data_IF_673318017622
#
_entry.id   IF_673318017622
#
_cell.length_a   1.000
_cell.length_b   1.000
_cell.length_c   1.000
_cell.angle_alpha   90.00
_cell.angle_beta   90.00
_cell.angle_gamma   90.00
#
_symmetry.space_group_name_H-M   'P 1'
#
loop_
_entity.id
_entity.type
_entity.pdbx_description
1 polymer ?
#
# COMPACT_ATOMS: atom_id res chain seq x y z
N UNK A 1 21.73 6.54 25.18
CA UNK A 1 20.54 6.99 24.60
C UNK A 1 20.61 7.07 23.26
N UNK A 2 19.60 5.88 22.38
CA UNK A 2 19.26 5.79 21.46
C UNK A 2 18.14 6.52 21.14
N UNK A 3 18.07 7.58 20.05
CA UNK A 3 17.23 8.37 20.12
C UNK A 3 15.77 7.19 18.54
N UNK A 4 15.04 6.97 19.21
CA UNK A 4 13.75 5.98 18.15
C UNK A 4 13.87 7.32 16.89
N UNK A 5 14.24 6.61 16.04
CA UNK A 5 14.25 7.46 14.43
C UNK A 5 12.64 6.52 13.84
N UNK A 6 11.50 6.48 14.38
CA UNK A 6 10.40 6.13 13.50
C UNK A 6 10.46 6.67 11.90
N UNK A 7 10.86 5.86 11.27
CA UNK A 7 11.28 5.84 9.86
C UNK A 7 9.76 5.13 9.23
N UNK A 8 8.70 5.70 9.00
CA UNK A 8 7.63 5.60 8.04
C UNK A 8 7.57 5.16 6.92
N UNK A 9 7.90 4.10 6.28
CA UNK A 9 8.65 4.14 4.50
C UNK A 9 6.67 4.60 4.06
N UNK A 10 6.67 4.95 3.42
CA UNK A 10 5.25 5.32 2.64
C UNK A 10 5.68 4.67 1.15
N UNK A 11 5.02 3.04 1.05
CA UNK A 11 5.41 2.63 -0.66
C UNK A 11 3.88 3.28 -1.16
N UNK A 12 3.95 3.28 -2.07
CA UNK A 12 2.88 3.54 -2.99
C UNK A 12 1.69 3.03 -3.28
N UNK A 13 0.70 3.10 -2.64
CA UNK A 13 -0.84 2.89 -2.69
C UNK A 13 -1.53 3.58 -1.26
N UNK A 14 -0.98 5.06 -1.36
CA UNK A 14 -1.48 6.35 -0.44
C UNK A 14 -2.97 6.87 -0.90
N UNK A 15 -3.96 6.86 -0.45
CA UNK A 15 -4.68 8.39 -0.38
C UNK A 15 -4.00 9.80 0.48
N UNK A 16 -4.07 10.70 -0.36
CA UNK A 16 -3.41 11.89 -0.44
C UNK A 16 -4.20 12.42 1.19
N UNK A 17 -3.68 12.75 2.08
CA UNK A 17 -3.86 13.36 3.26
C UNK A 17 -3.36 15.16 2.75
N UNK A 18 -4.71 16.05 2.44
CA UNK A 18 -4.53 17.24 2.44
C UNK A 18 -4.44 17.49 3.77
N UNK A 19 -3.67 18.32 4.29
CA UNK A 19 -4.00 18.89 5.88
C UNK A 19 -4.63 20.34 5.01
N UNK A 20 -5.41 20.44 6.01
CA UNK A 20 -6.75 21.48 6.32
C UNK A 20 -5.94 22.55 7.01
N UNK A 21 -5.35 23.70 6.73
CA UNK A 21 -5.08 24.74 7.94
C UNK A 21 -6.62 25.80 8.36
N UNK A 22 -6.51 25.01 9.20
CA UNK A 22 -7.57 26.34 10.12
C UNK A 22 -7.71 27.95 9.97
N UNK A 23 -8.76 28.09 9.50
CA UNK A 23 -8.86 29.78 9.41
C UNK A 23 -10.45 29.87 9.23
N UNK A 24 -10.41 31.17 10.52
CA UNK A 24 -11.43 32.00 10.79
C UNK A 24 -12.14 32.64 10.47
N UNK A 25 -13.79 32.44 10.60
CA UNK A 25 -15.27 33.09 9.87
C UNK A 25 -14.45 34.52 9.69
N UNK A 26 -15.07 34.70 8.37
CA UNK A 26 -15.43 36.26 8.58
C UNK A 26 -16.54 36.09 7.47
N UNK A 27 -17.61 37.07 7.46
CA UNK A 27 -18.84 36.91 6.02
C UNK A 27 -18.86 37.69 5.00
N UNK A 28 -19.78 36.97 4.19
CA UNK A 28 -19.32 37.85 2.38
C UNK A 28 -19.19 38.88 1.86
N UNK A 29 -18.92 39.07 1.17
CA UNK A 29 -18.66 40.17 0.18
C UNK A 29 -19.29 39.31 -1.20
N UNK A 30 -19.92 40.01 -2.08
CA UNK A 30 -20.29 39.38 -3.42
C UNK A 30 -18.85 39.19 -4.15
N UNK A 31 -19.11 38.40 -5.53
CA UNK A 31 -17.93 38.08 -6.78
C UNK A 31 -17.71 39.07 -7.44
N UNK A 32 -16.27 39.71 -7.30
CA UNK A 32 -16.00 40.15 -8.87
C UNK A 32 -15.41 38.90 -9.55
N UNK A 33 -15.60 39.36 -10.28
CA UNK A 33 -15.10 38.08 -11.23
C UNK A 33 -14.06 38.64 -12.19
N UNK A 34 -13.14 38.07 -11.56
CA UNK A 34 -11.61 38.59 -11.80
C UNK A 34 -11.44 36.88 -12.43
N UNK A 35 -11.68 36.98 -14.04
CA UNK A 35 -11.18 35.94 -15.10
C UNK A 35 -9.43 35.91 -14.49
N UNK A 36 -9.19 35.05 -13.52
CA UNK A 36 -7.42 34.86 -14.48
C UNK A 36 -7.58 33.46 -15.57
N UNK A 37 -7.60 34.25 -16.90
CA UNK A 37 -7.02 32.67 -17.32
C UNK A 37 -5.87 31.64 -16.61
N UNK A 38 -6.38 30.78 -16.49
CA UNK A 38 -5.14 29.99 -15.96
C UNK A 38 -4.27 29.25 -17.30
N UNK A 39 -3.03 30.09 -16.94
CA UNK A 39 -1.85 29.27 -17.68
C UNK A 39 -1.55 27.78 -17.55
N UNK A 40 -2.12 27.00 -18.00
CA UNK A 40 -2.04 25.78 -18.52
C UNK A 40 -0.73 25.90 -18.26
N UNK A 41 0.85 25.50 -17.41
CA UNK A 41 2.14 25.53 -18.04
C UNK A 41 2.04 24.29 -18.71
N UNK A 42 2.11 23.98 -19.98
CA UNK A 42 2.19 22.61 -20.45
C UNK A 42 3.92 22.38 -20.01
N UNK A 43 3.76 20.98 -19.70
CA UNK A 43 5.20 20.43 -19.06
C UNK A 43 6.17 20.25 -20.30
N UNK A 44 6.88 20.94 -20.75
CA UNK A 44 7.44 20.59 -21.83
C UNK A 44 8.89 20.69 -21.44
N UNK A 45 9.48 19.19 -22.24
CA UNK A 45 10.80 18.72 -22.33
C UNK A 45 12.10 20.02 -22.11
N UNK A 46 11.83 20.79 -22.61
CA UNK A 46 12.72 22.73 -22.36
C UNK A 46 12.85 22.91 -20.72
N UNK A 47 11.42 23.27 -20.39
CA UNK A 47 11.37 23.41 -19.01
C UNK A 47 11.60 22.38 -18.07
N UNK A 48 11.72 20.80 -18.61
CA UNK A 48 12.16 20.16 -17.54
C UNK A 48 13.98 19.89 -17.63
N UNK A 49 14.24 20.10 -18.83
CA UNK A 49 15.80 20.21 -19.02
C UNK A 49 16.28 21.44 -17.94
N UNK A 50 15.85 22.99 -18.04
CA UNK A 50 16.17 24.42 -17.22
C UNK A 50 15.78 23.48 -15.97
N UNK A 51 14.68 22.68 -15.25
CA UNK A 51 14.59 22.29 -14.42
C UNK A 51 15.70 21.00 -13.40
N UNK A 52 16.08 20.04 -14.50
CA UNK A 52 17.47 19.42 -14.18
C UNK A 52 18.67 20.43 -13.93
N UNK A 53 18.90 20.96 -14.68
CA UNK A 53 19.91 22.72 -14.60
C UNK A 53 20.11 23.10 -12.92
N UNK A 54 18.76 23.46 -12.88
CA UNK A 54 18.51 23.71 -11.31
C UNK A 54 18.40 23.01 -10.34
N UNK A 55 18.26 21.58 -10.34
CA UNK A 55 18.34 20.70 -8.98
C UNK A 55 19.73 19.94 -9.25
N UNK A 56 20.55 20.19 -10.23
CA UNK A 56 22.03 19.83 -10.13
C UNK A 56 22.63 20.67 -8.55
N UNK A 57 22.28 22.28 -8.71
CA UNK A 57 22.99 22.53 -7.37
C UNK A 57 22.37 22.07 -5.82
N UNK A 58 20.67 21.85 -6.07
CA UNK A 58 20.90 21.33 -4.97
C UNK A 58 21.39 19.41 -4.81
N UNK A 59 21.27 19.08 -5.75
CA UNK A 59 21.91 17.70 -5.93
C UNK A 59 23.31 17.55 -5.02
N UNK A 60 24.12 18.63 -5.54
CA UNK A 60 25.57 18.74 -5.07
C UNK A 60 25.53 19.26 -3.68
N UNK A 61 24.87 20.08 -3.29
CA UNK A 61 24.98 20.72 -1.83
C UNK A 61 24.23 19.14 -0.91
N UNK A 62 23.75 18.42 -1.29
CA UNK A 62 23.42 17.19 -0.73
C UNK A 62 24.65 15.85 -1.19
N UNK A 63 25.67 16.42 -1.07
CA UNK A 63 26.74 15.44 -1.46
C UNK A 63 26.65 14.56 -2.55
N UNK A 64 25.96 14.27 -3.68
CA UNK A 64 26.16 14.02 -4.60
C UNK A 64 27.37 14.29 -5.72
N UNK A 65 27.58 13.50 -6.10
CA UNK A 65 29.18 13.91 -6.87
C UNK A 65 28.62 14.21 -8.39
N UNK A 66 29.52 15.74 -8.83
CA UNK A 66 29.12 16.11 -10.09
C UNK A 66 28.96 14.99 -10.87
N UNK A 67 30.39 14.04 -11.16
CA UNK A 67 30.27 12.91 -12.15
C UNK A 67 28.99 12.03 -11.92
N UNK A 68 28.54 11.57 -10.96
CA UNK A 68 27.44 10.47 -10.57
C UNK A 68 26.07 11.60 -11.09
N UNK A 69 25.98 12.56 -10.61
CA UNK A 69 25.24 13.60 -11.35
C UNK A 69 24.43 13.75 -13.00
N UNK A 70 25.93 14.48 -13.37
CA UNK A 70 26.31 14.12 -15.02
C UNK A 70 25.67 12.69 -16.30
N UNK A 71 26.83 11.55 -15.17
CA UNK A 71 26.01 10.46 -16.05
C UNK A 71 24.62 9.89 -15.51
N UNK A 72 23.87 10.11 -14.20
CA UNK A 72 22.29 9.69 -14.16
C UNK A 72 21.15 10.46 -15.17
N UNK A 73 21.82 11.82 -15.16
CA UNK A 73 21.06 13.06 -16.22
C UNK A 73 21.37 12.79 -17.82
N UNK A 74 22.43 12.07 -17.95
CA UNK A 74 22.75 11.99 -19.56
C UNK A 74 21.59 11.76 -20.28
N UNK A 75 21.27 12.10 -21.21
CA UNK A 75 19.98 11.62 -22.69
C UNK A 75 18.77 11.49 -21.79
N UNK A 76 18.18 12.04 -20.58
CA UNK A 76 17.04 11.91 -19.55
C UNK A 76 15.78 12.72 -20.63
N UNK A 77 14.78 12.71 -20.20
CA UNK A 77 13.34 12.45 -20.53
C UNK A 77 12.62 12.71 -19.89
N UNK A 78 11.59 13.90 -20.31
CA UNK A 78 9.95 13.84 -19.53
C UNK A 78 9.15 13.05 -20.30
N UNK A 79 8.80 12.19 -19.00
CA UNK A 79 8.24 10.71 -19.02
C UNK A 79 6.86 11.38 -19.60
N UNK A 80 6.11 11.43 -19.99
CA UNK A 80 4.69 11.60 -20.19
C UNK A 80 3.73 10.77 -19.71
N UNK A 81 4.25 9.47 -19.55
CA UNK A 81 3.48 8.42 -19.40
C UNK A 81 3.22 8.06 -17.47
N UNK A 82 4.36 8.42 -17.02
CA UNK A 82 4.62 8.95 -15.60
C UNK A 82 3.30 9.63 -14.75
N UNK A 83 3.67 11.08 -15.73
CA UNK A 83 2.28 12.06 -15.38
C UNK A 83 0.93 11.40 -15.58
N UNK A 84 0.56 10.66 -16.30
CA UNK A 84 -0.36 10.03 -17.07
C UNK A 84 -1.27 8.83 -15.90
N UNK A 85 -0.22 8.19 -15.27
CA UNK A 85 -0.17 7.12 -14.36
C UNK A 85 -0.20 7.46 -13.38
N UNK A 86 0.44 9.09 -12.64
CA UNK A 86 -0.02 9.66 -11.41
C UNK A 86 -1.00 10.22 -11.54
N UNK A 87 -1.57 10.61 -12.15
CA UNK A 87 -3.13 11.54 -12.26
C UNK A 87 -4.26 10.07 -12.11
N UNK A 88 -4.07 9.06 -13.09
CA UNK A 88 -4.88 8.12 -12.59
C UNK A 88 -4.98 7.14 -11.56
N UNK A 89 -4.24 7.42 -10.76
CA UNK A 89 -4.27 6.46 -9.00
C UNK A 89 -5.26 6.56 -8.24
N UNK A 90 -6.51 7.56 -8.85
CA UNK A 90 -7.74 8.40 -7.98
C UNK A 90 -8.52 7.24 -8.39
N UNK A 91 -8.29 6.36 -9.22
CA UNK A 91 -9.88 5.38 -9.44
C UNK A 91 -10.10 3.69 -9.31
N UNK A 92 -8.92 3.93 -8.16
CA UNK A 92 -9.46 2.16 -8.33
C UNK A 92 -9.81 1.65 -6.79
N UNK A 93 -11.13 1.89 -6.51
CA UNK A 93 -11.79 1.29 -5.18
C UNK A 93 -12.38 0.16 -5.92
N UNK A 94 -11.46 -1.14 -6.00
CA UNK A 94 -11.70 -2.96 -5.74
C UNK A 94 -12.57 -2.86 -5.05
N UNK A 95 -13.80 -4.22 -4.78
CA UNK A 95 -13.85 -4.55 -3.57
C UNK A 95 -12.87 -5.71 -3.41
N UNK A 96 -13.40 -5.58 -1.76
CA UNK A 96 -11.36 -6.62 -1.52
C UNK A 96 -11.48 -7.90 -2.27
N UNK A 97 -12.98 -8.65 -2.30
CA UNK A 97 -12.89 -9.85 -2.69
C UNK A 97 -12.38 -10.23 -4.04
N UNK A 98 -12.37 -8.91 -5.25
CA UNK A 98 -12.15 -8.78 -6.64
C UNK A 98 -10.65 -8.61 -6.51
N UNK A 99 -10.54 -7.52 -5.62
CA UNK A 99 -8.74 -7.64 -5.75
C UNK A 99 -8.03 -9.07 -4.86
N UNK A 100 -8.43 -9.75 -3.90
CA UNK A 100 -8.11 -10.84 -3.68
C UNK A 100 -7.93 -12.00 -4.70
N UNK A 101 -9.02 -12.34 -5.61
CA UNK A 101 -9.27 -12.78 -6.50
C UNK A 101 -8.23 -12.85 -7.21
N UNK A 102 -7.55 -11.39 -8.15
CA UNK A 102 -6.56 -11.47 -8.41
C UNK A 102 -5.38 -11.78 -7.73
N UNK A 103 -5.23 -11.28 -6.53
CA UNK A 103 -4.15 -11.44 -6.21
C UNK A 103 -3.27 -12.82 -5.61
N UNK A 104 -4.58 -13.40 -5.81
CA UNK A 104 -4.06 -14.81 -4.64
C UNK A 104 -4.75 -16.09 -5.61
N UNK A 105 -4.78 -15.34 -7.35
CA UNK A 105 -5.34 -16.85 -8.29
C UNK A 105 -4.46 -17.71 -8.28
N UNK A 106 -5.33 -19.04 -8.43
CA UNK A 106 -4.35 -20.30 -8.94
C UNK A 106 -3.21 -20.09 -9.86
N UNK A 107 -3.04 -19.16 -10.89
CA UNK A 107 -1.68 -18.84 -11.32
C UNK A 107 -0.85 -18.28 -10.53
N UNK A 108 -0.87 -17.62 -9.73
CA UNK A 108 -0.06 -16.73 -9.21
C UNK A 108 0.26 -17.70 -7.75
N UNK A 109 -0.54 -18.65 -7.61
CA UNK A 109 -0.18 -19.88 -5.97
C UNK A 109 0.75 -20.71 -6.93
N UNK A 110 0.37 -21.36 -8.57
CA UNK A 110 1.08 -22.27 -9.00
C UNK A 110 2.74 -22.11 -8.92
N UNK A 111 2.16 -20.56 -9.24
CA UNK A 111 4.00 -19.71 -10.07
C UNK A 111 4.91 -19.81 -8.36
N UNK A 112 4.13 -19.29 -7.39
CA UNK A 112 4.98 -19.30 -6.29
C UNK A 112 5.36 -20.24 -5.68
N UNK A 113 4.44 -21.33 -5.62
CA UNK A 113 5.06 -22.96 -5.47
C UNK A 113 6.37 -23.39 -6.43
N UNK A 114 6.38 -23.00 -7.38
CA UNK A 114 7.57 -22.89 -8.30
C UNK A 114 8.89 -22.45 -7.55
N UNK A 115 8.62 -21.43 -7.36
CA UNK A 115 9.74 -20.81 -6.92
C UNK A 115 10.37 -20.96 -5.61
N UNK A 116 9.50 -21.42 -4.62
CA UNK A 116 9.79 -21.86 -3.26
C UNK A 116 10.60 -23.14 -4.00
N UNK A 117 10.15 -24.42 -4.78
CA UNK A 117 10.93 -25.44 -5.54
C UNK A 117 12.55 -24.73 -5.87
N UNK A 118 12.26 -23.79 -6.39
CA UNK A 118 13.33 -23.43 -6.89
C UNK A 118 14.18 -22.95 -6.95
N UNK A 119 14.38 -22.06 -5.02
CA UNK A 119 14.99 -21.19 -4.55
C UNK A 119 15.00 -21.62 -2.83
N UNK A 120 14.45 -23.02 -3.03
CA UNK A 120 14.57 -23.54 -1.61
C UNK A 120 15.55 -23.49 -0.70
N UNK A 121 17.11 -23.26 -1.16
CA UNK A 121 18.09 -23.17 -0.01
C UNK A 121 18.23 -21.73 0.23
N UNK A 122 17.99 -20.89 -0.30
CA UNK A 122 17.78 -19.46 -0.04
C UNK A 122 17.11 -18.68 0.70
N UNK A 123 15.84 -19.25 0.07
CA UNK A 123 14.44 -19.36 0.98
C UNK A 123 15.07 -19.34 2.31
N UNK A 124 15.36 -20.89 3.26
CA UNK A 124 15.82 -21.48 4.01
C UNK A 124 16.78 -20.44 4.57
N UNK A 125 17.94 -20.19 3.98
CA UNK A 125 18.98 -19.30 4.49
C UNK A 125 18.31 -17.64 4.95
N UNK A 126 17.43 -17.42 4.26
CA UNK A 126 17.32 -15.72 4.42
C UNK A 126 16.39 -16.27 5.61
N UNK A 127 15.25 -17.00 6.12
CA UNK A 127 14.32 -17.59 6.86
C UNK A 127 15.09 -17.56 8.31
N UNK A 128 16.03 -18.57 8.24
CA UNK A 128 16.90 -18.51 9.34
C UNK A 128 17.81 -17.37 10.01
N UNK A 129 18.37 -16.31 8.84
CA UNK A 129 18.87 -15.22 9.17
C UNK A 129 17.81 -14.10 9.72
N UNK A 130 16.59 -13.49 9.25
CA UNK A 130 16.37 -12.46 9.35
C UNK A 130 14.68 -13.45 10.47
N UNK A 131 14.46 -14.29 10.75
CA UNK A 131 13.09 -14.72 10.82
C UNK A 131 11.87 -14.56 10.24
N UNK A 132 11.85 -14.11 9.18
CA UNK A 132 10.61 -14.12 8.67
C UNK A 132 10.46 -15.49 7.95
N UNK A 133 8.94 -15.61 7.90
CA UNK A 133 8.45 -17.25 7.03
C UNK A 133 8.99 -16.94 5.48
N UNK A 134 9.57 -17.75 4.70
CA UNK A 134 9.77 -17.90 3.40
C UNK A 134 8.53 -17.82 2.29
N UNK A 135 7.24 -18.14 2.89
CA UNK A 135 6.17 -18.41 2.29
C UNK A 135 5.66 -16.59 2.52
N UNK A 136 5.90 -15.67 3.53
CA UNK A 136 5.74 -14.16 3.29
C UNK A 136 6.40 -13.28 2.25
N UNK A 137 8.01 -13.81 2.31
CA UNK A 137 8.97 -13.05 1.88
C UNK A 137 8.23 -13.36 0.17
N UNK A 138 7.96 -14.80 -0.58
CA UNK A 138 7.44 -15.37 -1.49
C UNK A 138 6.50 -14.75 -2.33
N UNK A 139 5.62 -14.70 -1.02
CA UNK A 139 4.25 -13.94 -1.59
C UNK A 139 4.28 -12.50 -1.51
N UNK A 140 5.10 -11.59 -1.19
CA UNK A 140 5.32 -10.19 -1.15
C UNK A 140 6.04 -10.17 -2.61
N UNK A 141 7.12 -10.86 -2.78
CA UNK A 141 7.41 -10.93 -4.46
C UNK A 141 6.30 -11.38 -5.67
N UNK A 142 5.44 -12.07 -5.08
CA UNK A 142 4.18 -12.72 -6.24
C UNK A 142 3.74 -11.17 -6.56
N UNK A 143 3.32 -10.01 -5.50
CA UNK A 143 2.10 -9.27 -5.54
C UNK A 143 2.89 -8.13 -6.24
N UNK A 144 4.26 -7.81 -5.89
CA UNK A 144 5.16 -6.67 -6.15
C UNK A 144 5.51 -6.82 -7.42
N UNK A 145 5.82 -8.00 -8.45
CA UNK A 145 6.58 -7.99 -9.81
C UNK A 145 6.26 -9.30 -10.38
N UNK A 146 4.88 -9.95 -10.30
CA UNK A 146 4.99 -11.24 -10.55
C UNK A 146 6.16 -11.98 -10.45
N UNK A 147 7.15 -12.64 -9.16
CA UNK A 147 8.05 -13.20 -8.60
C UNK A 147 9.05 -12.57 -10.22
N UNK A 148 9.42 -11.34 -10.32
CA UNK A 148 10.72 -10.70 -10.87
C UNK A 148 10.32 -11.14 -12.47
N UNK A 149 9.07 -11.63 -12.91
CA UNK A 149 8.42 -11.02 -14.37
C UNK A 149 8.08 -9.56 -14.65
N UNK A 150 7.84 -8.68 -14.32
CA UNK A 150 7.32 -7.56 -14.58
C UNK A 150 7.82 -6.75 -13.19
N UNK A 151 9.28 -6.48 -13.31
CA UNK A 151 10.03 -5.12 -12.40
C UNK A 151 9.28 -3.66 -13.03
N UNK A 152 9.10 -3.46 -13.81
CA UNK A 152 8.55 -2.08 -14.74
C UNK A 152 10.32 -1.78 -15.23
N UNK A 153 9.40 -1.07 -16.42
CA UNK A 153 10.46 -0.46 -17.60
C UNK A 153 10.44 0.89 -17.99
N UNK A 154 10.60 1.80 -16.49
CA UNK A 154 10.51 3.44 -16.47
C UNK A 154 12.09 3.29 -15.95
N UNK A 155 12.93 4.20 -16.06
CA UNK A 155 14.15 4.14 -15.55
C UNK A 155 14.21 5.18 -14.59
N UNK A 156 14.39 4.69 -13.20
CA UNK A 156 13.78 5.17 -12.21
C UNK A 156 14.35 6.78 -12.16
N UNK A 157 15.35 7.54 -12.36
CA UNK A 157 15.84 8.66 -12.43
C UNK A 157 14.71 9.50 -13.46
N UNK A 158 14.36 9.31 -14.73
CA UNK A 158 13.28 10.12 -15.11
C UNK A 158 12.04 9.89 -14.82
N UNK A 159 11.68 8.63 -14.45
CA UNK A 159 10.26 8.82 -13.48
C UNK A 159 10.24 9.63 -12.45
N UNK A 160 11.54 9.87 -10.86
CA UNK A 160 11.19 10.60 -10.39
C UNK A 160 11.67 11.81 -10.20
N UNK A 161 12.80 12.21 -11.15
CA UNK A 161 12.73 13.73 -12.00
C UNK A 161 11.81 14.14 -12.63
N UNK A 162 10.63 13.35 -13.46
CA UNK A 162 9.14 13.85 -14.03
C UNK A 162 8.44 14.09 -12.87
N UNK A 163 7.86 13.42 -11.91
CA UNK A 163 7.63 13.37 -10.94
C UNK A 163 7.44 14.89 -9.62
N UNK A 164 9.04 15.29 -9.59
CA UNK A 164 9.54 16.00 -9.39
C UNK A 164 9.47 17.53 -9.92
N UNK A 165 9.48 17.25 -11.57
CA UNK A 165 9.38 18.52 -12.39
C UNK A 165 8.07 18.94 -12.15
N UNK A 166 7.00 17.58 -12.25
CA UNK A 166 5.19 18.28 -12.60
C UNK A 166 4.76 18.97 -11.22
N UNK A 167 5.50 18.88 -9.86
CA UNK A 167 5.04 19.45 -9.40
C UNK A 167 4.13 18.81 -8.19
N UNK A 168 3.04 18.03 -8.31
CA UNK A 168 2.48 17.46 -7.40
C UNK A 168 2.34 16.89 -6.19
N UNK A 169 3.57 15.42 -7.16
CA UNK A 169 4.39 14.96 -5.65
C UNK A 169 5.95 15.46 -6.01
N UNK A 170 6.03 16.73 -5.67
CA UNK A 170 7.66 17.47 -6.11
C UNK A 170 8.37 17.29 -4.72
N UNK A 171 7.76 16.99 -3.05
CA UNK A 171 8.52 16.80 -2.02
C UNK A 171 8.78 15.66 -2.18
N UNK A 172 8.11 14.19 -2.75
CA UNK A 172 8.32 13.06 -2.51
C UNK A 172 9.69 12.64 -4.08
N UNK A 173 9.22 13.27 -5.70
CA UNK A 173 10.30 13.14 -6.47
C UNK A 173 11.67 13.35 -5.94
N UNK A 174 11.40 14.58 -5.43
CA UNK A 174 12.87 15.29 -5.03
C UNK A 174 14.14 14.47 -3.99
N UNK A 175 12.74 13.88 -3.30
CA UNK A 175 13.94 12.86 -1.96
C UNK A 175 14.08 11.80 -2.43
N UNK A 176 13.16 10.84 -3.01
CA UNK A 176 13.50 10.10 -3.86
C UNK A 176 14.58 10.20 -4.55
N UNK A 177 14.42 11.15 -5.99
CA UNK A 177 15.64 11.37 -6.58
C UNK A 177 17.34 11.16 -6.11
N UNK A 178 17.19 12.39 -4.91
CA UNK A 178 18.59 12.18 -4.25
C UNK A 178 19.32 10.92 -3.65
N UNK A 179 18.40 10.01 -3.26
CA UNK A 179 18.27 8.80 -2.51
C UNK A 179 19.11 7.60 -3.99
N UNK A 180 18.01 8.05 -4.61
CA UNK A 180 18.41 6.98 -6.11
C UNK A 180 19.91 7.62 -6.69
N UNK A 181 20.01 8.46 -6.89
CA UNK A 181 21.46 9.38 -7.18
C UNK A 181 22.59 8.83 -5.92
N UNK A 182 22.41 8.67 -5.02
CA UNK A 182 23.30 8.16 -3.43
C UNK A 182 23.34 6.60 -3.96
N UNK A 183 22.23 5.92 -4.30
CA UNK A 183 22.40 4.28 -4.41
C UNK A 183 23.13 4.30 -5.84
N UNK A 184 23.42 4.99 -6.91
CA UNK A 184 23.99 5.05 -8.07
C UNK A 184 25.47 5.47 -7.76
N UNK A 185 25.75 6.15 -6.62
CA UNK A 185 27.05 6.68 -6.67
C UNK A 185 28.16 5.45 -5.41
N UNK A 186 27.02 4.82 -4.83
CA UNK A 186 27.74 3.81 -3.96
C UNK A 186 27.70 2.74 -4.35
N UNK A 187 27.45 2.34 -6.30
CA UNK A 187 27.69 1.34 -7.20
C UNK A 187 27.11 0.47 -6.70
N UNK A 188 25.83 0.38 -5.96
CA UNK A 188 24.91 -0.90 -6.41
C UNK A 188 24.53 -0.94 -7.72
N UNK A 189 24.25 -0.05 -8.14
CA UNK A 189 23.28 0.07 -9.77
C UNK A 189 24.30 1.09 -10.41
N UNK A 190 24.19 0.22 -11.88
CA UNK A 190 24.13 1.87 -13.06
C UNK A 190 23.27 2.51 -13.08
N UNK A 191 23.30 3.83 -13.67
CA UNK A 191 22.06 5.11 -14.11
C UNK A 191 21.04 3.94 -15.07
N UNK A 192 21.48 3.44 -16.43
CA UNK A 192 21.42 2.76 -17.07
C UNK A 192 20.33 1.20 -17.01
N UNK A 193 20.85 0.64 -15.93
CA UNK A 193 20.23 -0.50 -15.19
C UNK A 193 19.17 -0.01 -13.88
N UNK A 194 18.95 1.05 -13.64
CA UNK A 194 18.46 1.48 -12.44
C UNK A 194 16.71 1.69 -13.14
N UNK A 195 16.27 0.68 -13.59
CA UNK A 195 15.00 0.36 -13.97
C UNK A 195 13.62 0.09 -13.06
N UNK A 196 12.27 0.59 -13.00
CA UNK A 196 11.32 0.21 -11.94
C UNK A 196 9.92 0.28 -12.87
N UNK A 197 9.22 0.91 -11.86
CA UNK A 197 7.58 1.66 -11.69
C UNK A 197 7.57 2.80 -12.00
N UNK A 198 6.69 3.77 -12.77
CA UNK A 198 6.58 4.90 -12.74
C UNK A 198 6.55 5.97 -11.49
N UNK A 199 6.54 5.26 -10.29
CA UNK A 199 6.33 5.75 -9.24
C UNK A 199 8.02 5.28 -8.41
N UNK A 200 8.45 5.19 -9.17
CA UNK A 200 10.27 4.95 -8.42
C UNK A 200 10.48 3.73 -7.61
N UNK A 201 9.45 2.88 -7.67
CA UNK A 201 9.58 1.84 -7.18
C UNK A 201 10.72 0.35 -7.70
N UNK A 202 11.29 -0.43 -7.40
CA UNK A 202 12.02 -0.88 -7.73
C UNK A 202 12.51 -2.69 -7.88
N UNK A 203 13.25 -3.16 -8.71
CA UNK A 203 14.02 -4.47 -8.78
C UNK A 203 12.44 -5.64 -8.62
N UNK A 204 12.90 -6.64 -7.93
CA UNK A 204 11.89 -7.77 -7.54
C UNK A 204 10.90 -7.40 -6.72
N UNK A 205 11.19 -6.66 -5.64
CA UNK A 205 10.21 -6.45 -4.36
C UNK A 205 9.71 -5.50 -4.33
N UNK A 206 10.27 -4.29 -5.49
CA UNK A 206 9.24 -3.14 -5.48
C UNK A 206 9.71 -2.10 -4.61
N UNK A 207 10.77 -1.78 -4.11
CA UNK A 207 11.44 -0.86 -2.71
C UNK A 207 11.37 0.55 -3.67
N UNK A 208 11.10 1.73 -2.81
CA UNK A 208 11.33 3.11 -3.17
C UNK A 208 12.64 3.22 -2.80
N UNK A 209 13.45 4.41 -3.42
CA UNK A 209 14.93 4.35 -3.18
C UNK A 209 15.24 4.46 -1.84
N UNK A 210 14.39 4.90 -0.75
CA UNK A 210 14.63 5.61 0.38
C UNK A 210 14.49 4.11 1.55
N UNK A 211 13.83 3.28 1.17
CA UNK A 211 13.53 2.18 1.53
C UNK A 211 14.63 1.20 1.17
N UNK A 212 15.35 1.10 0.19
CA UNK A 212 16.06 0.60 -0.67
C UNK A 212 17.59 1.05 0.54
N UNK A 213 17.97 2.46 0.30
CA UNK A 213 19.40 2.73 1.21
C UNK A 213 19.09 2.49 2.82
N UNK A 214 17.62 2.66 2.81
CA UNK A 214 18.03 2.14 4.71
C UNK A 214 17.89 0.45 4.82
N UNK A 215 16.75 -0.23 3.61
CA UNK A 215 17.12 -1.43 4.37
C UNK A 215 17.66 -2.75 3.39
N UNK A 216 17.53 -2.49 2.35
CA UNK A 216 18.35 -3.42 1.46
C UNK A 216 19.83 -4.02 2.06
N UNK A 217 20.40 -4.70 1.91
CA UNK A 217 20.92 -6.03 2.03
C UNK A 217 21.91 -6.35 0.66
N UNK A 218 23.12 -6.55 1.11
CA UNK A 218 24.03 -7.30 0.03
C UNK A 218 23.79 -8.36 0.96
N UNK A 219 23.47 -10.05 0.36
CA UNK A 219 23.35 -11.02 1.22
C UNK A 219 23.88 -12.49 0.34
N UNK A 220 24.78 -11.56 -0.82
CA UNK A 220 25.43 -12.66 -1.67
C UNK A 220 26.91 -12.42 -0.86
N UNK A 221 26.98 -11.09 -0.18
CA UNK A 221 28.34 -10.38 -0.37
C UNK A 221 29.40 -9.79 -1.42
N UNK A 222 29.07 -9.62 -2.45
CA UNK A 222 29.56 -9.15 -3.41
C UNK A 222 29.47 -7.40 -2.99
N UNK A 223 29.36 -7.11 -2.37
CA UNK A 223 29.79 -5.32 -2.19
C UNK A 223 28.27 -5.04 -3.11
N UNK A 224 27.31 -5.41 -3.44
CA UNK A 224 26.32 -5.09 -4.25
C UNK A 224 24.98 -5.18 -3.31
N UNK A 225 23.56 -4.40 -3.25
CA UNK A 225 22.75 -4.68 -2.82
C UNK A 225 22.02 -4.49 -3.95
N UNK A 226 22.02 -6.15 -5.04
CA UNK A 226 21.07 -6.47 -6.24
C UNK A 226 20.28 -6.39 -6.26
N UNK A 227 19.28 -5.39 -6.26
CA UNK A 227 17.77 -5.98 -6.33
C UNK A 227 17.05 -6.20 -7.77
N UNK A 228 17.65 -6.09 -8.68
CA UNK A 228 17.37 -5.88 -10.03
C UNK A 228 17.31 -7.33 -10.84
N UNK A 229 18.59 -8.21 -10.44
CA UNK A 229 19.49 -9.11 -11.25
C UNK A 229 18.40 -10.18 -10.88
N UNK A 230 18.08 -10.20 -12.43
CA UNK A 230 16.56 -10.96 -13.00
C UNK A 230 16.77 -13.02 -12.70
N UNK A 231 18.54 -12.87 -12.28
CA UNK A 231 18.59 -14.45 -12.52
C UNK A 231 18.89 -14.89 -10.56
N UNK A 232 19.05 -13.98 -10.14
CA UNK A 232 19.52 -13.73 -8.72
C UNK A 232 18.68 -13.01 -7.89
N UNK A 233 17.74 -13.36 -7.07
CA UNK A 233 16.72 -12.43 -6.72
C UNK A 233 17.25 -12.46 -4.94
N UNK A 234 18.26 -12.92 -5.04
CA UNK A 234 18.55 -13.20 -3.39
C UNK A 234 19.12 -11.70 -2.46
N UNK A 235 19.30 -10.44 -3.01
CA UNK A 235 19.62 -9.71 -2.02
C UNK A 235 18.10 -9.21 -2.43
N UNK A 236 17.36 -8.76 -3.41
CA UNK A 236 15.75 -8.51 -3.07
C UNK A 236 14.84 -9.45 -1.82
N UNK A 237 14.98 -10.48 -1.66
CA UNK A 237 14.29 -11.40 -1.40
C UNK A 237 15.01 -11.26 0.51
N UNK A 238 16.26 -11.20 0.43
CA UNK A 238 17.24 -10.77 1.71
C UNK A 238 16.32 -9.36 2.29
N UNK A 239 16.60 -8.53 1.41
CA UNK A 239 16.34 -7.09 1.66
C UNK A 239 14.69 -7.00 2.33
N UNK A 240 13.84 -7.67 1.38
CA UNK A 240 12.23 -7.66 1.96
C UNK A 240 12.00 -8.65 3.06
N UNK A 241 12.80 -9.47 3.96
CA UNK A 241 13.10 -10.09 4.75
C UNK A 241 13.11 -9.10 6.15
N UNK A 242 14.60 -8.98 5.40
CA UNK A 242 15.12 -7.54 6.74
C UNK A 242 14.30 -6.10 6.74
N UNK A 243 13.44 -5.88 5.55
CA UNK A 243 12.56 -5.01 6.04
C UNK A 243 11.34 -5.08 6.95
N UNK A 244 10.49 -6.47 7.17
CA UNK A 244 9.81 -6.62 7.70
C UNK A 244 10.66 -7.07 9.00
N UNK A 245 11.80 -7.71 9.12
CA UNK A 245 12.27 -7.82 10.55
C UNK A 245 12.62 -6.73 11.31
N UNK A 246 12.80 -5.56 10.89
CA UNK A 246 13.13 -4.58 11.28
C UNK A 246 11.86 -3.63 11.70
N UNK A 247 10.62 -4.02 10.94
CA UNK A 247 9.94 -3.10 11.23
C UNK A 247 8.69 -4.34 12.04
N UNK A 248 9.61 -4.83 12.97
CA UNK A 248 8.99 -5.77 14.04
C UNK A 248 8.34 -6.89 13.78
N UNK A 249 8.71 -7.71 12.89
CA UNK A 249 7.73 -8.72 12.49
C UNK A 249 7.99 -9.78 13.54
N UNK A 250 7.56 -10.65 14.16
CA UNK A 250 7.17 -11.79 14.93
C UNK A 250 7.32 -13.26 14.49
N UNK A 251 8.50 -14.20 14.50
CA UNK A 251 8.56 -15.30 13.90
C UNK A 251 7.28 -16.41 14.84
N UNK A 252 6.70 -16.86 13.92
CA UNK A 252 5.39 -17.92 14.13
C UNK A 252 4.36 -17.06 14.55
N UNK A 253 4.42 -15.58 14.76
CA UNK A 253 3.02 -15.47 14.73
C UNK A 253 2.31 -15.18 13.36
N UNK A 254 0.75 -15.76 13.31
CA UNK A 254 0.07 -15.53 11.75
C UNK A 254 -0.24 -13.84 11.66
N UNK A 255 -0.25 -13.24 10.87
CA UNK A 255 -0.63 -11.82 10.20
C UNK A 255 -2.23 -12.06 10.74
N UNK A 256 -3.03 -13.22 10.98
CA UNK A 256 -4.59 -13.03 11.18
C UNK A 256 -5.04 -14.62 11.17
N UNK A 257 -6.27 -14.81 11.49
CA UNK A 257 -7.27 -16.05 11.52
C UNK A 257 -8.50 -15.78 11.62
N UNK A 258 -8.93 -16.29 10.36
CA UNK A 258 -10.63 -16.25 10.22
C UNK A 258 -11.41 -16.86 11.42
N UNK A 259 -12.41 -15.86 11.93
CA UNK A 259 -13.39 -15.82 13.43
C UNK A 259 -14.41 -15.55 12.67
N UNK A 260 -15.04 -16.60 14.16
CA UNK A 260 -16.76 -16.55 13.89
C UNK A 260 -17.24 -15.47 14.68
N UNK A 261 -17.65 -14.55 14.80
CA UNK A 261 -18.32 -13.64 15.44
C UNK A 261 -19.70 -14.18 16.51
N UNK A 262 -20.07 -13.82 17.73
CA UNK A 262 -21.68 -14.43 18.49
C UNK A 262 -22.24 -13.25 17.49
N UNK A 263 -23.67 -13.52 17.62
CA UNK A 263 -24.65 -12.67 17.15
C UNK A 263 -25.32 -11.49 17.84
N UNK A 264 -25.10 -11.39 18.97
CA UNK A 264 -24.66 -10.12 19.87
C UNK A 264 -23.09 -9.35 19.84
N UNK A 265 -22.30 -9.99 18.59
CA UNK A 265 -21.01 -8.96 18.56
C UNK A 265 -21.51 -7.30 18.63
N UNK A 266 -20.56 -6.47 19.49
CA UNK A 266 -20.67 -5.10 19.09
C UNK A 266 -19.31 -4.64 17.67
N UNK A 267 -20.18 -4.18 16.81
CA UNK A 267 -19.30 -3.99 15.99
C UNK A 267 -18.54 -2.51 16.08
N UNK A 268 -18.41 -1.89 16.91
CA UNK A 268 -18.10 -0.42 17.63
C UNK A 268 -16.39 -1.39 17.73
N UNK A 269 -16.35 -2.55 18.16
CA UNK A 269 -14.97 -3.11 18.70
C UNK A 269 -14.64 -3.81 17.53
N UNK A 270 -14.81 -3.81 16.15
CA UNK A 270 -14.05 -4.06 14.89
C UNK A 270 -13.39 -3.00 14.20
N UNK A 271 -12.27 -2.62 15.10
CA UNK A 271 -11.55 -1.17 14.50
C UNK A 271 -9.94 -1.94 14.44
N UNK A 272 -9.30 -1.62 13.68
CA UNK A 272 -7.86 -1.41 13.80
C UNK A 272 -7.16 -1.23 14.96
N UNK A 273 -7.92 0.22 15.81
CA UNK A 273 -7.75 0.88 16.95
C UNK A 273 -7.87 -0.22 18.21
N UNK A 274 -8.53 -0.93 18.37
CA UNK A 274 -9.05 -1.70 18.98
C UNK A 274 -8.37 -2.83 19.11
N UNK A 275 -7.25 -3.06 19.98
CA UNK A 275 -6.64 -4.50 20.09
C UNK A 275 -6.78 -5.02 22.06
N UNK A 276 -7.35 -6.12 22.01
CA UNK A 276 -7.02 -6.77 22.73
C UNK A 276 -6.82 -8.40 22.93
N UNK A 277 -6.69 -9.06 24.05
CA UNK A 277 -5.51 -10.35 24.16
C UNK A 277 -6.54 -11.19 23.55
N UNK A 278 -6.04 -12.44 22.87
CA UNK A 278 -7.15 -13.57 22.72
C UNK A 278 -7.73 -13.90 23.91
N UNK A 279 -7.03 -14.07 25.09
CA UNK A 279 -8.53 -14.73 25.99
C UNK A 279 -9.64 -13.29 25.80
N UNK A 280 -9.59 -12.24 26.32
CA UNK A 280 -10.35 -11.06 25.84
C UNK A 280 -11.64 -11.13 24.79
N UNK A 281 -10.82 -11.66 23.26
CA UNK A 281 -11.66 -12.06 22.51
C UNK A 281 -12.84 -13.51 22.45
N UNK A 282 -12.03 -14.15 23.48
CA UNK A 282 -12.79 -15.37 23.27
C UNK A 282 -14.12 -14.86 24.17
N UNK A 283 -13.50 -14.10 25.53
CA UNK A 283 -14.74 -13.82 26.38
C UNK A 283 -15.97 -13.17 25.74
N UNK A 284 -15.88 -12.44 24.80
CA UNK A 284 -16.64 -11.37 24.32
C UNK A 284 -17.22 -12.80 22.98
N UNK A 285 -17.00 -13.71 23.15
CA UNK A 285 -17.50 -14.94 22.03
C UNK A 285 -16.95 -15.35 20.85
N UNK A 286 -15.59 -14.41 20.71
CA UNK A 286 -15.22 -14.31 19.08
C UNK A 286 -14.36 -15.93 19.36
N UNK A 287 -14.63 -16.77 18.16
CA UNK A 287 -13.51 -17.92 18.68
C UNK A 287 -13.24 -18.20 16.63
N UNK A 288 -12.31 -19.11 16.24
CA UNK A 288 -12.26 -19.72 15.40
C UNK A 288 -13.02 -20.53 14.69
N UNK A 289 -13.18 -20.66 13.55
CA UNK A 289 -13.92 -21.09 12.24
C UNK A 289 -14.09 -22.15 12.67
N UNK A 290 -13.24 -23.15 13.23
CA UNK A 290 -13.76 -24.56 14.20
C UNK A 290 -14.59 -24.43 15.29
N UNK A 291 -15.02 -23.22 15.91
CA UNK A 291 -15.58 -23.36 17.19
C UNK A 291 -14.22 -23.11 18.66
N UNK A 292 -13.22 -23.61 18.64
CA UNK A 292 -11.85 -23.23 19.27
C UNK A 292 -11.45 -21.77 19.33
N UNK A 293 -10.74 -21.90 20.87
CA UNK A 293 -10.75 -20.52 21.34
C UNK A 293 -9.06 -20.05 20.09
N UNK A 294 -9.20 -18.51 19.84
CA UNK A 294 -8.17 -18.53 18.96
C UNK A 294 -6.59 -18.55 20.17
N UNK A 295 -5.80 -19.00 19.75
CA UNK A 295 -4.06 -19.37 20.46
C UNK A 295 -3.50 -17.98 20.69
N UNK A 296 -3.10 -18.18 22.01
CA UNK A 296 -2.17 -16.65 22.52
C UNK A 296 -1.10 -16.69 21.71
N UNK A 297 -1.49 -15.88 20.48
CA UNK A 297 -0.67 -15.00 19.79
C UNK A 297 -0.61 -13.15 19.78
N UNK A 298 -0.74 -13.18 21.52
CA UNK A 298 -0.54 -11.51 21.41
C UNK A 298 -1.88 -11.21 21.64
N UNK A 299 -1.90 -9.78 21.74
CA UNK A 299 -2.57 -8.75 21.66
C UNK A 299 -3.35 -8.59 19.41
N UNK A 300 -4.44 -8.97 19.22
CA UNK A 300 -5.75 -8.61 18.08
C UNK A 300 -6.51 -7.80 17.80
N UNK A 301 -7.09 -7.55 16.60
CA UNK A 301 -7.84 -6.38 16.34
C UNK A 301 -8.58 -6.87 15.77
N UNK A 302 -10.05 -7.03 15.66
CA UNK A 302 -11.01 -7.35 14.65
C UNK A 302 -11.48 -7.10 13.60
N UNK A 303 -10.86 -7.34 12.21
CA UNK A 303 -11.01 -6.83 10.95
C UNK A 303 -12.46 -7.03 10.27
N UNK A 304 -12.84 -6.53 9.64
CA UNK A 304 -14.59 -6.81 8.75
C UNK A 304 -14.03 -6.01 7.18
N UNK A 305 -13.17 -6.59 6.39
CA UNK A 305 -12.69 -6.24 5.20
C UNK A 305 -14.14 -6.07 4.17
N UNK A 306 -14.98 -6.30 4.70
CA UNK A 306 -16.91 -6.79 3.84
C UNK A 306 -17.67 -6.55 4.88
N UNK A 307 -17.52 -5.52 5.76
CA UNK A 307 -18.51 -5.75 6.93
C UNK A 307 -18.95 -6.85 7.69
N UNK A 308 -19.83 -6.80 8.33
CA UNK A 308 -20.45 -7.86 9.09
C UNK A 308 -21.06 -9.65 8.21
N UNK A 309 -21.10 -9.13 7.28
CA UNK A 309 -21.66 -10.10 6.13
C UNK A 309 -21.18 -10.93 5.24
N UNK A 310 -19.28 -10.59 5.66
CA UNK A 310 -18.22 -11.40 4.60
C UNK A 310 -17.53 -12.08 6.03
N UNK A 311 -16.00 -12.56 5.70
CA UNK A 311 -15.16 -13.49 6.42
C UNK A 311 -15.08 -11.97 7.68
N UNK A 312 -14.76 -12.47 8.56
CA UNK A 312 -14.07 -11.44 9.77
C UNK A 312 -12.60 -12.36 10.12
N UNK A 313 -11.97 -11.44 10.87
CA UNK A 313 -10.36 -11.88 11.13
C UNK A 313 -10.17 -11.25 12.55
N UNK A 314 -9.31 -12.39 12.87
CA UNK A 314 -8.14 -11.28 14.22
C UNK A 314 -6.73 -10.92 13.44
N UNK A 315 -6.55 -10.49 13.23
CA UNK A 315 -5.51 -9.45 12.43
C UNK A 315 -4.13 -9.40 13.62
N UNK A 316 -3.40 -10.10 13.79
CA UNK A 316 -1.88 -9.29 14.66
C UNK A 316 -0.97 -8.77 14.54
N UNK A 317 0.23 -8.55 14.90
CA UNK A 317 1.64 -7.54 14.94
C UNK A 317 1.76 -7.92 13.49
N UNK A 318 1.94 -8.91 12.95
CA UNK A 318 2.30 -9.23 11.34
C UNK A 318 2.08 -8.30 10.40
N UNK A 319 0.07 -8.49 10.58
CA UNK A 319 -0.77 -7.93 9.50
C UNK A 319 -0.38 -6.24 9.39
N UNK A 320 -0.18 -5.80 10.79
CA UNK A 320 0.42 -4.49 10.69
C UNK A 320 2.16 -3.99 10.32
N UNK A 321 2.45 -5.02 10.26
CA UNK A 321 3.99 -5.06 9.78
C UNK A 321 4.32 -5.20 8.48
N UNK A 322 3.28 -6.29 7.38
CA UNK A 322 3.01 -5.98 6.33
C UNK A 322 2.46 -4.84 5.79
N UNK A 323 1.35 -4.07 6.39
CA UNK A 323 1.19 -3.00 6.21
C UNK A 323 1.93 -1.80 5.82
N UNK A 324 3.60 -2.19 7.24
CA UNK A 324 4.30 -1.18 7.24
C UNK A 324 5.17 -1.36 5.48
N UNK A 325 5.08 -2.03 4.34
CA UNK A 325 5.33 -2.54 3.04
C UNK A 325 3.87 -1.55 2.13
N UNK A 326 3.18 -2.04 2.49
CA UNK A 326 2.10 -1.07 1.39
C UNK A 326 0.86 -1.01 2.65
N UNK A 327 0.37 0.40 2.62
CA UNK A 327 -0.65 0.55 4.19
C UNK A 327 -2.06 0.50 3.64
N UNK A 328 -2.31 -0.75 2.11
CA UNK A 328 -3.59 -1.01 2.24
C UNK A 328 -3.63 -2.24 2.97
N UNK A 329 -5.21 -2.44 3.83
CA UNK A 329 -5.53 -3.93 4.38
C UNK A 329 -5.62 -4.84 2.99
N UNK A 330 -5.82 -4.40 2.22
CA UNK A 330 -6.51 -5.41 1.02
C UNK A 330 -4.83 -6.47 0.66
N UNK A 331 -3.83 -5.31 0.76
CA UNK A 331 -3.03 -5.97 0.47
C UNK A 331 -1.97 -6.49 1.47
N UNK A 332 -2.14 -6.07 2.97
CA UNK A 332 -2.25 -7.10 3.54
C UNK A 332 -2.46 -8.50 3.94
N UNK A 333 -3.91 -8.35 3.68
CA UNK A 333 -4.17 -9.70 3.41
C UNK A 333 -3.98 -10.44 2.34
N UNK A 334 -3.71 -9.95 1.09
CA UNK A 334 -3.50 -10.61 -0.12
C UNK A 334 -2.01 -10.96 0.37
N UNK A 335 -1.06 -10.39 0.82
CA UNK A 335 -0.05 -11.15 1.14
C UNK A 335 0.33 -12.14 2.44
N UNK A 336 -0.84 -11.78 3.05
CA UNK A 336 -0.66 -13.58 4.25
C UNK A 336 -1.44 -14.32 3.54
N UNK A 337 -2.97 -14.10 2.87
CA UNK A 337 -3.36 -15.51 2.28
C UNK A 337 -2.70 -15.91 0.97
N UNK A 338 -2.02 -15.30 0.43
CA UNK A 338 -1.23 -15.78 -0.95
C UNK A 338 -0.24 -16.62 -0.42
N UNK A 339 0.49 -15.95 0.73
CA UNK A 339 1.32 -17.04 1.34
C UNK A 339 0.60 -18.27 1.98
N UNK A 340 -0.15 -18.33 2.73
CA UNK A 340 -0.95 -19.48 3.30
C UNK A 340 -1.14 -20.10 1.77
N UNK A 341 -1.74 -20.19 0.87
CA UNK A 341 -1.91 -21.20 -0.46
C UNK A 341 -0.57 -21.83 -0.96
N UNK A 342 0.49 -20.62 -0.85
CA UNK A 342 1.50 -20.81 -1.80
C UNK A 342 2.12 -22.60 -0.47
N UNK A 343 1.77 -22.37 1.10
CA UNK A 343 2.14 -23.25 1.72
C UNK A 343 1.01 -24.68 2.14
N UNK A 344 0.23 -24.56 1.09
CA UNK A 344 -0.52 -25.68 1.06
C UNK A 344 -1.93 -25.15 1.83
N UNK A 345 -2.52 -24.02 2.25
CA UNK A 345 -3.81 -23.56 2.68
C UNK A 345 -4.57 -23.41 2.05
N UNK A 346 -5.73 -23.88 2.16
CA UNK A 346 -7.05 -23.53 1.64
C UNK A 346 -7.56 -22.06 1.39
N UNK A 347 -8.64 -22.00 1.17
CA UNK A 347 -9.87 -20.53 0.90
C UNK A 347 -10.16 -20.57 1.93
N UNK A 348 -10.80 -18.98 2.32
CA UNK A 348 -11.57 -18.82 4.01
C UNK A 348 -12.94 -19.84 4.06
N UNK A 349 -12.92 -20.05 4.82
CA UNK A 349 -14.46 -20.47 5.31
C UNK A 349 -15.68 -20.10 4.93
N UNK A 350 -15.85 -18.62 5.29
CA UNK A 350 -16.79 -17.47 5.16
C UNK A 350 -16.94 -17.02 3.45
N UNK A 351 -17.67 -17.08 3.18
CA UNK A 351 -18.46 -16.78 1.48
C UNK A 351 -17.75 -14.93 1.76
N UNK A 352 -17.77 -14.11 0.58
CA UNK A 352 -17.37 -12.98 0.59
C UNK A 352 -18.85 -12.60 -0.06
N UNK A 353 -19.51 -11.19 0.58
CA UNK A 353 -20.69 -10.79 0.01
C UNK A 353 -21.18 -10.32 -1.49
N UNK A 354 -20.48 -11.14 -2.26
CA UNK A 354 -20.57 -11.01 -4.06
C UNK A 354 -21.82 -10.78 -3.96
N UNK A 355 -22.80 -10.16 -5.03
CA UNK A 355 -24.12 -10.48 -5.62
C UNK A 355 -24.46 -9.22 -6.75
N UNK A 356 -25.78 -9.18 -6.87
CA UNK A 356 -26.33 -7.73 -7.68
C UNK A 356 -26.26 -6.82 -7.15
N UNK A 357 -26.83 -5.77 -7.39
CA UNK A 357 -26.62 -4.75 -6.51
C UNK A 357 -25.44 -2.91 -6.82
N UNK A 358 -25.10 -3.25 -7.35
CA UNK A 358 -23.81 -2.54 -7.83
C UNK A 358 -24.77 -0.44 -8.31
N UNK A 359 -23.72 0.36 -7.35
CA UNK A 359 -24.53 1.72 -7.68
C UNK A 359 -23.63 2.48 -9.12
N UNK A 360 -25.03 2.91 -9.79
CA UNK A 360 -24.37 3.83 -10.69
C UNK A 360 -23.88 5.01 -10.64
N UNK A 361 -22.82 5.05 -11.47
CA UNK A 361 -22.12 6.72 -10.66
C UNK A 361 -22.52 7.64 -10.45
N UNK A 362 -23.49 8.23 -10.60
CA UNK A 362 -24.91 8.91 -9.85
C UNK A 362 -25.08 8.54 -8.88
N UNK A 363 -25.58 7.60 -8.32
CA UNK A 363 -25.57 6.60 -7.41
C UNK A 363 -24.26 6.89 -6.28
N UNK A 364 -23.61 6.31 -6.81
CA UNK A 364 -22.09 6.58 -5.67
C UNK A 364 -21.72 7.95 -5.48
N UNK A 365 -22.36 8.93 -6.38
CA UNK A 365 -21.84 10.54 -6.31
C UNK A 365 -22.96 10.54 -4.93
N UNK A 366 -24.04 10.54 -5.31
CA UNK A 366 -25.35 10.94 -4.00
C UNK A 366 -25.33 10.01 -2.76
N UNK A 367 -24.42 8.98 -2.85
CA UNK A 367 -23.65 7.85 -1.87
C UNK A 367 -22.90 8.63 -0.91
N UNK A 368 -21.97 9.38 -1.38
CA UNK A 368 -20.86 10.20 -0.91
C UNK A 368 -21.06 11.61 -0.16
N UNK A 369 -22.03 12.37 -1.14
CA UNK A 369 -22.98 13.52 -0.73
C UNK A 369 -23.79 13.35 0.57
N UNK A 370 -24.27 12.27 0.76
CA UNK A 370 -25.23 12.00 1.75
C UNK A 370 -24.32 11.72 3.13
N UNK A 371 -23.26 10.73 2.82
CA UNK A 371 -21.88 11.02 4.29
C UNK A 371 -20.97 11.99 4.27
N UNK A 372 -21.04 12.96 3.36
CA UNK A 372 -20.38 14.29 3.90
C UNK A 372 -21.12 15.14 4.30
N UNK A 373 -22.92 14.94 3.82
CA UNK A 373 -24.10 15.40 4.60
C UNK A 373 -24.17 15.11 6.14
N UNK A 374 -23.98 14.23 6.28
CA UNK A 374 -23.82 13.40 7.53
C UNK A 374 -22.56 13.55 8.72
N UNK A 375 -21.43 14.97 8.49
CA UNK A 375 -20.80 15.28 8.78
C UNK A 375 -19.22 14.10 8.74
N UNK A 376 -19.52 13.29 7.94
CA UNK A 376 -17.81 12.22 7.76
C UNK A 376 -17.08 13.08 6.34
N UNK A 377 -15.66 12.77 7.16
CA UNK A 377 -14.79 13.36 6.29
C UNK A 377 -14.50 11.86 5.40
N UNK A 378 -14.89 12.03 3.88
CA UNK A 378 -14.43 10.82 3.26
C UNK A 378 -13.59 11.23 2.12
N UNK A 379 -13.44 12.81 1.96
CA UNK A 379 -12.61 13.87 0.96
C UNK A 379 -13.85 13.62 -0.39
N UNK A 380 -13.17 13.43 -1.71
CA UNK A 380 -14.18 14.02 -2.63
C UNK A 380 -15.00 13.47 -3.00
N UNK A 381 -15.95 13.50 -3.22
CA UNK A 381 -17.33 13.46 -4.08
C UNK A 381 -16.79 13.32 -5.76
N UNK A 382 -16.14 11.69 -5.77
CA UNK A 382 -15.91 11.40 -7.26
C UNK A 382 -16.21 9.91 -7.58
N UNK A 383 -16.81 9.75 -7.14
CA UNK A 383 -18.10 8.33 -7.37
C UNK A 383 -17.51 7.41 -6.78
N UNK A 384 -16.06 7.46 -6.43
CA UNK A 384 -14.95 5.98 -5.72
C UNK A 384 -15.68 5.90 -4.67
N UNK A 385 -15.84 4.50 -4.61
CA UNK A 385 -16.62 4.32 -3.22
C UNK A 385 -14.96 3.35 -2.80
N UNK A 386 -14.03 4.07 -2.03
CA UNK A 386 -13.23 3.79 -1.37
C UNK A 386 -12.95 3.03 0.09
N UNK A 387 -12.17 3.14 0.62
CA UNK A 387 -12.16 2.46 2.40
C UNK A 387 -12.77 3.32 3.43
N UNK A 388 -12.63 4.67 2.87
CA UNK A 388 -12.86 6.00 3.47
C UNK A 388 -14.39 6.09 3.60
N UNK A 389 -14.96 5.95 2.73
CA UNK A 389 -16.52 6.19 2.42
C UNK A 389 -17.20 4.64 2.77
N UNK A 390 -16.77 3.25 3.25
CA UNK A 390 -16.89 2.25 3.40
C UNK A 390 -16.88 2.07 4.91
N UNK A 391 -15.79 2.86 5.18
CA UNK A 391 -15.55 3.01 6.87
C UNK A 391 -16.81 3.88 7.61
N UNK A 392 -17.07 5.23 7.04
CA UNK A 392 -18.19 6.01 6.95
C UNK A 392 -19.36 5.57 6.96
N UNK A 393 -19.51 4.52 6.43
CA UNK A 393 -21.14 3.58 6.06
C UNK A 393 -21.03 2.78 7.06
N UNK A 394 -20.11 2.45 7.34
CA UNK A 394 -20.23 1.39 8.19
C UNK A 394 -19.77 1.86 10.35
N UNK A 395 -19.63 3.22 10.06
CA UNK A 395 -19.47 3.67 11.54
C UNK A 395 -21.24 4.08 11.57
N UNK A 396 -21.89 4.95 10.62
CA UNK A 396 -23.31 5.22 10.47
C UNK A 396 -23.95 4.68 10.75
N UNK A 397 -23.89 3.50 10.27
CA UNK A 397 -24.90 2.04 10.56
C UNK A 397 -24.38 1.35 11.91
N UNK A 398 -23.51 1.41 12.87
CA UNK A 398 -22.86 0.98 14.20
C UNK A 398 -24.26 1.88 14.60
N UNK A 399 -23.68 3.30 14.29
CA UNK A 399 -24.29 4.31 15.49
C UNK A 399 -25.73 4.32 15.38
N UNK A 400 -26.49 4.13 14.12
CA UNK A 400 -27.95 4.01 14.49
C UNK A 400 -28.58 2.84 14.77
N UNK A 401 -27.39 1.94 15.29
CA UNK A 401 -28.20 0.16 15.97
C UNK A 401 -28.26 -1.10 14.81
N UNK A 402 -27.54 -0.60 13.14
CA UNK A 402 -27.73 -1.14 12.69
C UNK A 402 -26.25 -2.05 12.47
N UNK A 403 -26.85 -3.32 11.97
CA UNK A 403 -25.58 -4.46 11.22
C UNK A 403 -24.71 -3.68 10.03
N UNK A 404 -23.47 -3.33 10.74
CA UNK A 404 -22.20 -2.52 9.45
C UNK A 404 -22.27 -3.62 7.73
N UNK A 405 -22.73 -3.65 6.72
CA UNK A 405 -22.89 -4.31 5.77
C UNK A 405 -21.56 -4.58 4.50
N UNK A 406 -20.74 -3.15 4.96
CA UNK A 406 -19.44 -3.45 4.59
C UNK A 406 -19.66 -2.90 3.17
N UNK A 407 -20.57 -2.60 2.93
CA UNK A 407 -21.13 -2.53 0.89
C UNK A 407 -21.75 -1.71 0.45
N UNK A 408 -21.07 -0.63 -0.18
CA UNK A 408 -22.04 0.25 -0.99
C UNK A 408 -22.84 -0.16 -1.83
N UNK A 409 -24.18 -0.70 -1.57
CA UNK A 409 -25.25 -0.84 -2.82
C UNK A 409 -26.15 -0.10 -2.84
N UNK A 410 -27.57 -0.55 -3.39
CA UNK A 410 -28.78 0.63 -3.18
C UNK A 410 -29.89 0.12 -1.99
N UNK A 411 -28.93 -0.63 -1.13
CA UNK A 411 -29.62 -1.01 0.06
C UNK A 411 -29.18 -0.29 1.21
N UNK A 412 -27.39 0.12 1.23
CA UNK A 412 -27.11 1.08 2.26
C UNK A 412 -27.35 2.85 1.45
N UNK A 413 -27.85 2.57 -0.24
CA UNK A 413 -28.26 3.82 -0.41
C UNK A 413 -29.83 4.46 0.57
N UNK A 414 -29.97 3.13 0.67
CA UNK A 414 -31.67 3.34 1.13
C UNK A 414 -31.81 4.18 2.39
N UNK A 415 -30.41 3.06 3.10
CA UNK A 415 -30.10 2.99 4.15
C UNK A 415 -29.60 4.85 4.66
N UNK A 416 -28.54 5.47 3.78
CA UNK A 416 -28.70 6.63 3.91
C UNK A 416 -29.25 7.48 3.58
N UNK A 417 -30.17 7.51 2.77
CA UNK A 417 -31.32 8.33 2.68
C UNK A 417 -32.21 8.36 3.67
N UNK A 418 -32.44 7.36 4.64
CA UNK A 418 -33.26 7.73 5.89
C UNK A 418 -33.05 8.11 7.01
N UNK A 419 -31.14 8.42 6.92
CA UNK A 419 -30.48 9.12 8.22
C UNK A 419 -30.11 10.14 7.99
N UNK A 420 -30.01 10.95 6.53
CA UNK A 420 -29.97 12.29 6.27
C UNK A 420 -31.01 13.27 5.88
N UNK A 421 -32.18 12.41 5.67
CA UNK A 421 -33.31 12.86 4.75
C UNK A 421 -34.64 12.98 6.27
#
# INVERSE_FOLDING_TARGET
>A
MLKNVTLSALVVLLPIFAQAATKKNEHPRAPVKHQIEGVKVTQTQAGFKHWVKTFRVKALSRGISGKTYDQAFRGIKLQKRVIASDRKQAEFSRQIWDYLDTATSPKRVKNGQAMVKKHKNLLRRIEAKYGVEWSIVVAIWGLESSYGTNMGDINIIEALATLAYEGRRKKFGENQLLTALKIIQNGDITPNRMMGSWAGAMGHTQFIPTSFDALAVDFTGDGKRDVWNPRKPDDALASTANYLRQNGWVKGQPWGIEVKLPNNFYYGNASLKVKATTARWAELGVRRMDGNKIPNYGKAAILLPAGANGPAFAVFKNFFVIKTYNNANSYAMAVGHLAQKINGGGEFVQEWPRGPGALKLNQKIEFQELLLEAGYNIGDVDGIIGPKTIDALSDMQIKAGVRPTGKADKAALKFLRSQVR
#
